data_IF_621632848556
#
_entry.id   IF_621632848556
#
_cell.length_a   1.000
_cell.length_b   1.000
_cell.length_c   1.000
_cell.angle_alpha   90.00
_cell.angle_beta   90.00
_cell.angle_gamma   90.00
#
_symmetry.space_group_name_H-M   'P 1'
#
loop_
_entity.id
_entity.type
_entity.pdbx_description
1 polymer ?
#
# COMPACT_ATOMS: atom_id res chain seq x y z
N UNK A 1 -3.33 9.51 -41.41
CA UNK A 1 -2.61 10.94 -40.53
C UNK A 1 -3.13 10.61 -39.45
N UNK A 2 -2.19 11.20 -38.33
CA UNK A 2 -2.82 11.19 -36.63
C UNK A 2 -3.67 12.63 -36.82
N UNK A 3 -4.39 12.35 -35.97
CA UNK A 3 -6.02 13.40 -35.55
C UNK A 3 -5.10 14.99 -35.56
N UNK A 4 -3.94 14.99 -34.38
CA UNK A 4 -2.79 15.80 -34.17
C UNK A 4 -1.47 15.61 -34.58
N UNK A 5 -0.39 17.02 -34.45
CA UNK A 5 0.51 17.15 -34.84
C UNK A 5 1.53 16.75 -32.88
N UNK A 6 2.42 15.69 -32.62
CA UNK A 6 2.39 15.26 -31.65
C UNK A 6 4.10 15.24 -31.21
N UNK A 7 5.12 16.71 -31.88
CA UNK A 7 6.44 16.49 -32.23
C UNK A 7 7.13 16.80 -30.65
N UNK A 8 6.44 16.86 -29.80
CA UNK A 8 7.16 16.49 -27.90
C UNK A 8 6.75 14.95 -27.71
N UNK A 9 5.89 14.89 -27.84
CA UNK A 9 5.86 13.22 -27.57
C UNK A 9 6.37 12.33 -28.68
N UNK A 10 6.20 12.44 -29.60
CA UNK A 10 7.15 12.14 -30.94
C UNK A 10 8.76 11.70 -30.06
N UNK A 11 9.18 12.30 -29.65
CA UNK A 11 10.82 12.34 -29.33
C UNK A 11 10.49 11.01 -27.98
N UNK A 12 9.86 10.79 -27.40
CA UNK A 12 8.94 9.47 -26.17
C UNK A 12 9.43 8.46 -27.08
N UNK A 13 9.20 8.27 -28.40
CA UNK A 13 9.16 6.86 -29.12
C UNK A 13 10.49 6.66 -28.93
N UNK A 14 11.60 7.42 -28.88
CA UNK A 14 12.63 6.96 -28.62
C UNK A 14 13.16 5.89 -27.67
N UNK A 15 14.18 5.48 -27.71
CA UNK A 15 15.45 4.91 -26.51
C UNK A 15 14.36 2.83 -26.25
N UNK A 16 15.43 2.75 -25.10
CA UNK A 16 15.14 1.64 -25.01
C UNK A 16 14.25 1.07 -24.29
N UNK A 17 13.58 1.72 -23.51
CA UNK A 17 12.60 1.43 -22.45
C UNK A 17 11.10 1.45 -23.07
N UNK A 18 10.15 0.51 -23.06
CA UNK A 18 8.59 0.42 -23.60
C UNK A 18 7.89 2.06 -23.35
N UNK A 19 7.50 2.48 -24.63
CA UNK A 19 7.31 3.98 -24.62
C UNK A 19 6.07 4.20 -24.35
N UNK A 20 5.17 4.92 -24.05
CA UNK A 20 4.39 4.57 -24.05
C UNK A 20 3.17 5.82 -24.63
N UNK A 21 3.94 6.21 -25.38
CA UNK A 21 3.13 7.17 -26.68
C UNK A 21 3.68 6.69 -27.78
N UNK A 22 3.95 5.47 -28.27
CA UNK A 22 4.17 4.41 -28.79
C UNK A 22 2.82 3.26 -28.52
N UNK A 23 2.52 2.96 -27.78
CA UNK A 23 1.42 1.98 -27.23
C UNK A 23 0.35 2.97 -27.23
N UNK A 24 0.13 4.28 -27.11
CA UNK A 24 -1.40 4.94 -27.04
C UNK A 24 -1.24 5.03 -28.27
N UNK A 25 -0.71 5.47 -29.57
CA UNK A 25 -0.05 5.52 -31.08
C UNK A 25 -0.77 4.41 -31.85
N UNK A 26 -0.64 3.21 -31.02
CA UNK A 26 -1.44 1.83 -31.42
C UNK A 26 -2.56 1.64 -31.29
N UNK A 27 -2.94 2.07 -29.64
CA UNK A 27 -4.44 1.93 -29.83
C UNK A 27 -5.19 2.88 -30.02
N UNK A 28 -5.01 4.01 -30.82
CA UNK A 28 -5.34 5.00 -31.84
C UNK A 28 -5.59 4.71 -32.81
N UNK A 29 -4.59 3.75 -33.21
CA UNK A 29 -4.43 3.24 -34.83
C UNK A 29 -5.45 1.76 -34.65
N UNK A 30 -5.53 0.89 -33.93
CA UNK A 30 -6.62 -0.16 -33.43
C UNK A 30 -7.77 0.42 -33.36
N UNK A 31 -7.93 1.43 -33.06
CA UNK A 31 -9.40 1.96 -32.99
C UNK A 31 -9.59 2.69 -34.21
N UNK A 32 -8.99 3.39 -34.75
CA UNK A 32 -9.30 3.90 -36.02
C UNK A 32 -9.69 3.16 -37.27
N UNK A 33 -8.63 2.25 -37.19
CA UNK A 33 -9.33 0.62 -38.06
C UNK A 33 -10.40 0.01 -37.60
N UNK A 34 -10.62 -0.28 -36.78
CA UNK A 34 -12.06 -0.82 -36.09
C UNK A 34 -12.29 -2.33 -36.35
N UNK A 35 -11.21 -2.73 -36.99
CA UNK A 35 -10.71 -4.64 -38.21
C UNK A 35 -11.85 -5.23 -37.09
N UNK A 36 -12.29 -5.18 -35.77
CA UNK A 36 -12.89 -6.47 -34.84
C UNK A 36 -14.28 -5.29 -34.93
N UNK A 37 -15.12 -4.64 -35.81
CA UNK A 37 -16.09 -3.64 -36.04
C UNK A 37 -16.63 -3.99 -34.71
N UNK A 38 -16.09 -2.65 -33.28
CA UNK A 38 -16.86 -2.69 -32.05
C UNK A 38 -17.87 -1.44 -32.40
N UNK A 39 -18.53 -1.38 -31.82
CA UNK A 39 -19.50 -0.12 -31.77
C UNK A 39 -19.48 0.49 -30.49
N UNK A 40 -18.29 1.38 -30.64
CA UNK A 40 -17.57 2.25 -29.22
C UNK A 40 -18.96 3.25 -28.88
N UNK A 41 -18.95 2.52 -27.96
CA UNK A 41 -20.15 3.62 -26.55
C UNK A 41 -19.35 4.91 -26.68
N UNK A 42 -18.00 5.60 -26.46
CA UNK A 42 -17.42 6.79 -26.77
C UNK A 42 -16.92 7.19 -27.88
N UNK A 43 -16.47 8.47 -28.03
CA UNK A 43 -15.74 8.64 -29.31
C UNK A 43 -14.62 8.10 -29.63
N UNK A 44 -14.85 7.72 -30.80
CA UNK A 44 -13.56 6.29 -31.36
C UNK A 44 -12.54 6.95 -31.27
N UNK A 45 -12.12 8.80 -31.46
CA UNK A 45 -10.64 9.01 -31.56
C UNK A 45 -10.02 9.86 -30.37
N UNK A 46 -10.94 8.90 -28.99
CA UNK A 46 -10.48 9.75 -28.08
C UNK A 46 -8.81 9.56 -27.36
N UNK A 47 -8.68 8.63 -28.10
CA UNK A 47 -6.83 7.99 -27.79
C UNK A 47 -6.35 9.21 -28.88
N UNK A 48 -6.05 9.85 -29.53
CA UNK A 48 -6.01 10.73 -30.72
C UNK A 48 -6.24 12.12 -30.23
N UNK A 49 -7.23 12.32 -29.06
CA UNK A 49 -7.44 13.59 -28.50
C UNK A 49 -6.60 13.58 -27.32
N UNK A 50 -6.69 11.92 -26.70
CA UNK A 50 -5.78 12.16 -25.39
C UNK A 50 -4.48 12.77 -25.43
N UNK A 51 -4.00 12.00 -27.27
CA UNK A 51 -2.18 12.66 -27.07
C UNK A 51 -2.19 13.76 -27.94
N UNK A 52 -3.17 14.80 -28.18
CA UNK A 52 -3.58 16.21 -28.55
C UNK A 52 -3.56 17.11 -27.79
N UNK A 53 -4.08 16.94 -26.30
CA UNK A 53 -4.43 17.34 -25.10
C UNK A 53 -2.82 17.17 -23.90
N UNK A 54 -2.61 16.35 -24.38
CA UNK A 54 -0.90 15.83 -23.43
C UNK A 54 0.12 16.54 -24.35
N UNK A 55 0.09 16.30 -25.70
CA UNK A 55 0.97 17.22 -26.26
C UNK A 55 1.43 19.16 -25.77
N UNK A 56 -0.46 19.40 -25.54
CA UNK A 56 -0.39 20.52 -25.72
C UNK A 56 0.36 21.31 -24.13
N UNK A 57 0.24 19.93 -23.20
CA UNK A 57 0.35 20.05 -21.69
C UNK A 57 2.10 20.01 -21.85
N UNK A 58 2.69 19.48 -22.41
CA UNK A 58 4.10 19.45 -23.05
C UNK A 58 4.65 20.58 -23.38
N UNK A 59 3.65 21.12 -24.37
CA UNK A 59 4.13 22.86 -24.79
C UNK A 59 4.10 23.70 -23.65
N UNK A 60 3.24 23.63 -23.30
CA UNK A 60 2.55 24.84 -21.56
C UNK A 60 3.58 24.60 -20.86
N UNK A 61 3.65 23.31 -20.58
CA UNK A 61 4.37 22.57 -19.29
C UNK A 61 3.42 23.02 -17.81
N UNK A 62 1.78 22.78 -18.29
CA UNK A 62 1.13 22.63 -17.17
C UNK A 62 -0.56 21.76 -17.98
N UNK A 63 -1.03 21.68 -16.73
CA UNK A 63 -1.85 20.16 -16.78
C UNK A 63 -3.04 21.26 -17.54
N UNK A 64 -4.02 20.48 -18.33
CA UNK A 64 -5.39 20.49 -19.02
C UNK A 64 -6.32 20.03 -18.76
N UNK A 65 -6.48 19.84 -17.15
CA UNK A 65 -7.49 18.90 -16.77
C UNK A 65 -8.37 20.28 -15.97
N UNK A 66 -9.09 20.21 -16.02
CA UNK A 66 -10.23 21.17 -14.72
C UNK A 66 -10.32 20.37 -13.14
N UNK A 67 -10.74 21.46 -12.47
CA UNK A 67 -10.65 21.18 -11.00
C UNK A 67 -11.61 19.87 -10.93
N UNK A 68 -11.19 19.05 -10.30
CA UNK A 68 -12.18 17.77 -9.51
C UNK A 68 -13.01 17.27 -10.64
N UNK A 69 -14.57 16.83 -10.22
CA UNK A 69 -15.21 16.32 -11.14
C UNK A 69 -15.87 15.30 -10.33
N UNK A 70 -17.12 15.42 -9.96
CA UNK A 70 -18.41 14.07 -9.06
C UNK A 70 -18.77 13.54 -10.40
N UNK A 71 -18.85 12.18 -10.52
CA UNK A 71 -19.45 11.51 -10.89
C UNK A 71 -19.12 9.67 -10.21
N UNK A 72 -20.10 9.23 -10.51
CA UNK A 72 -19.81 7.84 -9.50
C UNK A 72 -21.14 6.86 -10.61
N UNK A 73 -21.49 5.67 -9.69
CA UNK A 73 -22.78 4.68 -9.56
C UNK A 73 -23.35 4.69 -8.64
N UNK A 74 -24.88 4.38 -9.22
CA UNK A 74 -25.94 4.67 -7.73
C UNK A 74 -25.24 3.19 -6.81
N UNK A 75 -25.55 3.84 -5.51
CA UNK A 75 -25.69 2.99 -4.18
C UNK A 75 -24.05 3.44 -3.48
N UNK A 76 -23.52 3.67 -4.62
CA UNK A 76 -22.07 3.98 -4.21
C UNK A 76 -21.08 5.72 -4.13
N UNK A 77 -20.50 5.61 -2.80
CA UNK A 77 -19.90 7.04 -2.78
C UNK A 77 -18.72 7.30 -3.40
N UNK A 78 -17.90 6.41 -4.09
CA UNK A 78 -16.86 6.45 -4.30
C UNK A 78 -16.45 5.81 -5.73
N UNK A 79 -15.02 5.43 -6.23
CA UNK A 79 -14.85 4.53 -7.35
C UNK A 79 -14.68 4.77 -8.33
N UNK A 80 -15.18 5.96 -8.95
CA UNK A 80 -15.08 6.74 -9.77
C UNK A 80 -14.40 8.20 -10.14
N UNK A 81 -13.28 8.60 -10.80
CA UNK A 81 -12.68 9.93 -10.15
C UNK A 81 -13.02 10.58 -11.68
N UNK A 82 -13.95 11.82 -11.26
CA UNK A 82 -14.37 12.73 -12.76
C UNK A 82 -12.85 13.42 -13.05
N UNK A 83 -13.14 13.66 -14.25
CA UNK A 83 -12.67 14.33 -15.03
C UNK A 83 -12.37 15.03 -16.52
N UNK A 84 -12.89 16.51 -16.38
CA UNK A 84 -13.18 16.96 -17.61
C UNK A 84 -12.16 18.13 -18.38
N UNK A 85 -11.71 17.78 -19.54
CA UNK A 85 -10.94 18.44 -20.16
C UNK A 85 -10.98 20.09 -20.10
N UNK A 86 -10.63 21.01 -19.79
CA UNK A 86 -10.41 22.41 -20.10
C UNK A 86 -10.66 23.20 -21.56
N UNK A 87 -10.27 22.34 -22.67
CA UNK A 87 -10.15 22.61 -24.25
C UNK A 87 -11.01 22.28 -24.96
N UNK A 88 -12.54 21.38 -24.22
CA UNK A 88 -13.35 20.86 -24.45
C UNK A 88 -13.88 20.96 -26.82
N UNK A 89 -13.64 22.00 -27.14
CA UNK A 89 -13.70 22.06 -28.10
C UNK A 89 -12.65 21.46 -29.15
N UNK A 90 -11.26 21.79 -28.71
CA UNK A 90 -9.91 21.39 -29.41
C UNK A 90 -10.19 19.61 -29.51
N UNK A 91 -10.20 19.06 -28.17
CA UNK A 91 -9.87 17.70 -27.64
C UNK A 91 -11.52 17.18 -27.25
N UNK A 92 -12.57 16.82 -28.27
CA UNK A 92 -14.20 17.21 -28.05
C UNK A 92 -13.93 15.12 -27.44
N UNK A 93 -12.93 14.30 -27.87
CA UNK A 93 -12.63 12.88 -27.61
C UNK A 93 -12.32 12.76 -25.85
N UNK A 94 -11.90 13.90 -25.45
CA UNK A 94 -11.61 13.48 -23.70
C UNK A 94 -12.88 14.90 -22.90
N UNK A 95 -13.56 15.09 -23.50
CA UNK A 95 -14.46 16.24 -22.93
C UNK A 95 -14.79 15.49 -21.69
N UNK A 96 -14.96 14.09 -21.25
CA UNK A 96 -14.92 13.64 -20.19
C UNK A 96 -14.02 12.58 -20.69
N UNK A 97 -13.48 12.70 -19.57
CA UNK A 97 -12.25 10.99 -19.66
C UNK A 97 -12.55 10.78 -18.04
N UNK A 98 -13.38 10.53 -17.41
CA UNK A 98 -13.38 9.67 -16.19
C UNK A 98 -12.61 8.42 -16.05
N UNK A 99 -11.92 8.18 -14.93
CA UNK A 99 -11.28 6.92 -14.54
C UNK A 99 -11.83 6.44 -13.47
N UNK A 100 -12.52 4.90 -13.85
CA UNK A 100 -13.13 3.89 -13.01
C UNK A 100 -12.15 2.62 -12.25
N UNK A 101 -12.30 3.12 -11.17
CA UNK A 101 -11.16 1.69 -10.49
C UNK A 101 -11.97 0.74 -10.09
N UNK A 102 -11.46 -0.29 -10.59
CA UNK A 102 -11.73 -1.68 -10.64
C UNK A 102 -10.74 -2.22 -9.70
N UNK A 103 -11.53 -2.88 -8.38
CA UNK A 103 -10.68 -3.67 -7.38
C UNK A 103 -10.17 -4.98 -7.98
N UNK A 104 -8.66 -4.98 -7.67
CA UNK A 104 -7.77 -5.76 -8.21
C UNK A 104 -7.95 -7.44 -7.22
N UNK A 105 -7.54 -8.35 -7.74
CA UNK A 105 -7.14 -9.77 -6.83
C UNK A 105 -5.91 -9.96 -6.05
N UNK A 106 -5.90 -10.40 -5.10
CA UNK A 106 -5.14 -10.71 -4.06
C UNK A 106 -3.48 -10.84 -5.13
N UNK A 107 -2.59 -10.01 -4.91
CA UNK A 107 -1.53 -10.93 -5.64
C UNK A 107 -1.13 -10.21 -7.01
N UNK A 108 -2.07 -9.51 -7.17
CA UNK A 108 -2.12 -8.85 -8.75
C UNK A 108 -1.69 -10.29 -9.97
N UNK A 109 -2.96 -11.45 -9.83
CA UNK A 109 -2.60 -12.52 -10.29
C UNK A 109 -3.82 -12.78 -10.97
N UNK A 110 -3.22 -12.99 -12.28
CA UNK A 110 -4.37 -12.87 -13.20
C UNK A 110 -4.60 -14.31 -14.47
N UNK A 111 -5.92 -14.46 -14.94
CA UNK A 111 -5.86 -15.60 -16.01
C UNK A 111 -5.68 -14.73 -17.39
N UNK A 112 -5.56 -14.94 -18.48
CA UNK A 112 -5.84 -14.34 -19.86
C UNK A 112 -6.88 -14.74 -20.03
N UNK A 113 -8.32 -15.14 -19.83
CA UNK A 113 -9.78 -14.69 -19.93
C UNK A 113 -9.94 -14.26 -19.57
N UNK A 114 -9.71 -13.83 -17.95
CA UNK A 114 -10.69 -12.43 -17.31
C UNK A 114 -9.85 -11.15 -18.29
N UNK A 115 -8.48 -10.89 -17.96
CA UNK A 115 -8.26 -9.90 -18.68
C UNK A 115 -8.64 -9.32 -20.28
N UNK A 116 -8.97 -10.14 -21.24
CA UNK A 116 -9.63 -10.47 -22.39
C UNK A 116 -10.58 -10.26 -22.67
N UNK A 117 -11.50 -10.44 -21.32
CA UNK A 117 -12.79 -10.31 -20.95
C UNK A 117 -13.04 -8.86 -20.73
N UNK A 118 -12.12 -8.05 -19.54
CA UNK A 118 -11.90 -7.24 -19.52
C UNK A 118 -11.49 -5.95 -20.57
N UNK A 119 -10.69 -6.15 -21.47
CA UNK A 119 -10.38 -5.30 -22.23
C UNK A 119 -11.05 -5.32 -23.08
N UNK A 120 -11.84 -6.34 -23.77
CA UNK A 120 -13.02 -6.20 -24.41
C UNK A 120 -14.29 -5.41 -23.74
N UNK A 121 -14.28 -5.39 -22.87
CA UNK A 121 -15.03 -4.31 -22.21
C UNK A 121 -14.90 -2.96 -22.47
N UNK A 122 -13.38 -2.61 -21.88
CA UNK A 122 -12.94 -1.57 -21.64
C UNK A 122 -12.83 -0.79 -23.32
N UNK A 123 -12.40 -1.86 -24.31
CA UNK A 123 -12.75 -1.08 -25.89
C UNK A 123 -14.03 -0.70 -25.91
N UNK A 124 -14.64 -1.53 -25.67
CA UNK A 124 -16.35 -1.12 -26.25
C UNK A 124 -16.73 0.18 -25.39
N UNK A 125 -16.80 -0.21 -24.18
CA UNK A 125 -17.05 1.56 -23.04
C UNK A 125 -16.23 2.01 -22.69
N UNK A 126 -15.23 2.69 -23.17
CA UNK A 126 -13.72 3.17 -22.75
C UNK A 126 -12.83 3.40 -23.58
N UNK A 127 -11.88 3.93 -23.38
CA UNK A 127 -10.99 4.31 -24.15
C UNK A 127 -9.62 3.25 -24.80
N UNK A 128 -10.22 2.06 -23.77
CA UNK A 128 -9.28 1.13 -24.13
C UNK A 128 -7.64 1.47 -23.67
N UNK A 129 -7.34 2.47 -22.35
CA UNK A 129 -6.40 2.64 -22.13
C UNK A 129 -6.35 2.53 -20.70
N UNK A 130 -5.20 1.88 -19.97
CA UNK A 130 -5.15 1.61 -18.52
C UNK A 130 -4.14 1.59 -17.63
N UNK A 131 -3.80 2.12 -16.81
CA UNK A 131 -3.33 1.73 -15.60
C UNK A 131 -3.10 0.33 -15.11
N UNK A 132 -1.88 -0.52 -15.23
CA UNK A 132 -1.93 -1.83 -14.63
C UNK A 132 -0.95 -2.10 -13.87
N UNK A 133 -1.01 -1.22 -12.18
CA UNK A 133 -1.86 -0.87 -11.37
C UNK A 133 -1.85 0.43 -11.27
N UNK A 134 -2.70 0.70 -10.51
CA UNK A 134 -2.84 2.16 -9.52
C UNK A 134 -2.38 2.18 -8.73
N UNK A 135 -1.53 2.99 -7.71
CA UNK A 135 -0.31 2.91 -6.71
C UNK A 135 -0.93 2.34 -5.42
N UNK A 136 -2.39 2.64 -5.44
CA UNK A 136 -2.94 1.45 -3.75
C UNK A 136 -3.14 0.39 -4.59
N UNK A 137 -3.71 -0.01 -5.57
CA UNK A 137 -3.67 -1.70 -6.05
C UNK A 137 -4.53 -1.83 -7.41
N UNK A 138 -5.87 -0.68 -7.20
CA UNK A 138 -6.60 -1.02 -8.32
C UNK A 138 -6.02 -1.22 -9.94
N UNK A 139 -6.83 -2.00 -10.96
CA UNK A 139 -6.23 -1.96 -12.12
C UNK A 139 -7.25 -0.59 -12.19
N UNK A 140 -6.50 -0.19 -13.26
CA UNK A 140 -7.68 1.90 -13.79
C UNK A 140 -8.21 1.86 -14.56
N UNK A 141 -9.18 1.59 -15.17
CA UNK A 141 -9.50 1.95 -16.86
C UNK A 141 -9.66 3.61 -16.79
N UNK A 142 -8.91 4.18 -17.76
CA UNK A 142 -8.57 5.16 -17.68
C UNK A 142 -9.36 5.68 -18.99
N UNK A 143 -10.89 6.41 -18.53
CA UNK A 143 -11.25 7.32 -19.74
C UNK A 143 -12.03 6.57 -19.91
N UNK A 144 -13.40 7.12 -19.95
CA UNK A 144 -14.93 6.77 -20.40
C UNK A 144 -15.64 8.33 -20.08
N UNK A 145 -16.79 8.57 -20.53
CA UNK A 145 -18.07 9.29 -20.09
C UNK A 145 -18.92 9.08 -19.17
N UNK A 146 -19.52 9.62 -18.80
CA UNK A 146 -20.36 9.72 -17.68
C UNK A 146 -21.74 8.66 -17.74
N UNK A 147 -22.38 8.73 -19.16
CA UNK A 147 -23.61 7.61 -19.39
C UNK A 147 -23.28 6.69 -19.13
N UNK A 148 -21.51 5.64 -19.80
CA UNK A 148 -21.14 4.84 -19.59
C UNK A 148 -21.01 3.91 -18.12
N UNK A 149 -20.24 4.95 -17.38
CA UNK A 149 -20.47 4.24 -15.57
C UNK A 149 -21.43 3.35 -14.97
N UNK A 150 -22.00 3.45 -14.77
CA UNK A 150 -23.58 2.34 -14.71
C UNK A 150 -23.33 1.02 -15.63
N UNK A 151 -23.08 1.63 -17.00
CA UNK A 151 -23.16 0.57 -17.90
C UNK A 151 -21.85 -0.94 -17.67
N UNK A 152 -20.94 -0.35 -17.36
CA UNK A 152 -19.53 -0.81 -17.08
C UNK A 152 -19.48 -1.32 -16.02
N UNK A 153 -19.87 -0.48 -15.03
CA UNK A 153 -20.37 -1.21 -13.46
C UNK A 153 -21.05 -2.21 -13.43
N UNK A 154 -22.44 -2.50 -14.49
CA UNK A 154 -23.31 -3.70 -14.44
C UNK A 154 -22.96 -4.88 -15.21
N UNK A 155 -21.81 -4.22 -16.06
CA UNK A 155 -21.09 -5.77 -17.05
C UNK A 155 -20.34 -6.43 -15.61
N UNK A 156 -19.53 -5.28 -14.86
CA UNK A 156 -18.42 -6.07 -14.04
C UNK A 156 -19.24 -6.69 -12.64
N UNK A 157 -20.14 -6.38 -12.34
CA UNK A 157 -21.04 -7.04 -11.41
C UNK A 157 -21.93 -8.19 -11.80
N UNK A 158 -22.19 -8.17 -12.69
CA UNK A 158 -23.56 -9.47 -13.37
C UNK A 158 -22.32 -10.20 -14.12
N UNK A 159 -21.86 -10.07 -14.92
CA UNK A 159 -21.36 -10.74 -15.69
C UNK A 159 -19.76 -11.47 -15.37
N UNK A 160 -18.86 -10.53 -14.67
CA UNK A 160 -17.53 -10.90 -14.20
C UNK A 160 -17.68 -11.14 -12.49
N UNK A 161 -18.56 -10.79 -12.13
CA UNK A 161 -18.31 -10.63 -10.41
C UNK A 161 -17.43 -9.79 -9.52
N UNK A 162 -16.85 -8.88 -10.87
CA UNK A 162 -16.20 -8.00 -10.19
C UNK A 162 -16.98 -6.47 -9.62
N UNK A 163 -16.09 -6.24 -8.99
CA UNK A 163 -16.81 -4.75 -8.06
C UNK A 163 -15.57 -3.91 -8.39
N UNK A 164 -15.88 -2.50 -7.78
CA UNK A 164 -15.26 -1.35 -8.27
C UNK A 164 -14.01 -0.98 -6.84
N UNK A 165 -13.02 -0.30 -6.80
CA UNK A 165 -12.35 -0.10 -5.59
C UNK A 165 -12.82 1.18 -5.01
N UNK A 166 -12.16 1.71 -4.26
CA UNK A 166 -12.45 2.76 -2.71
C UNK A 166 -11.85 4.20 -3.74
N UNK A 167 -12.32 5.31 -3.31
CA UNK A 167 -11.86 5.90 -3.31
C UNK A 167 -12.95 7.25 -2.53
N UNK A 168 -12.56 8.62 -1.88
CA UNK A 168 -13.01 9.56 -1.32
C UNK A 168 -12.46 9.41 0.26
N UNK A 169 -13.58 9.94 1.13
CA UNK A 169 -13.41 9.92 2.68
C UNK A 169 -13.58 8.46 3.38
N UNK A 170 -13.11 6.88 2.78
CA UNK A 170 -13.58 5.83 2.97
C UNK A 170 -12.20 4.81 3.13
N UNK A 171 -12.43 3.53 3.86
CA UNK A 171 -11.47 2.60 3.59
C UNK A 171 -11.36 2.79 1.75
N UNK A 172 -9.65 2.64 1.81
CA UNK A 172 -9.29 2.37 0.41
C UNK A 172 -9.17 0.80 0.01
N UNK A 173 -9.07 0.87 -1.24
CA UNK A 173 -8.44 -1.06 -1.95
C UNK A 173 -7.72 -1.30 -0.81
N UNK A 174 -7.88 -2.23 -0.14
CA UNK A 174 -6.59 -2.59 0.49
C UNK A 174 -5.50 -3.65 -0.64
N UNK A 175 -4.35 -3.58 -0.21
CA UNK A 175 -3.37 -4.69 -1.13
C UNK A 175 -2.59 -5.51 -0.68
N UNK A 176 -1.57 -6.21 -0.96
CA UNK A 176 -0.74 -6.87 -0.20
C UNK A 176 0.24 -7.53 -1.29
N UNK A 177 1.84 -7.95 -0.92
CA UNK A 177 2.52 -8.56 -1.60
C UNK A 177 1.98 -9.92 -1.73
N UNK A 178 3.00 -10.34 -2.83
CA UNK A 178 2.24 -11.50 -3.29
C UNK A 178 2.39 -13.27 -2.29
N UNK A 179 2.93 -12.38 -0.76
CA UNK A 179 2.21 -13.64 0.10
C UNK A 179 3.38 -15.11 -0.10
N UNK A 180 2.36 -16.08 0.99
CA UNK A 180 2.96 -17.68 0.48
C UNK A 180 2.64 -18.18 -0.75
N UNK A 181 2.32 -17.24 -1.74
CA UNK A 181 1.83 -17.84 -3.38
C UNK A 181 2.93 -18.16 -3.86
N UNK A 182 4.13 -17.40 -3.64
CA UNK A 182 6.06 -17.26 -4.31
C UNK A 182 6.84 -16.80 -3.31
N UNK A 183 6.69 -16.71 -1.90
CA UNK A 183 7.72 -16.55 -1.67
C UNK A 183 8.45 -17.56 0.26
N UNK A 184 9.10 -17.50 -0.02
CA UNK A 184 9.39 -18.71 1.29
C UNK A 184 9.99 -17.73 2.39
N UNK A 185 9.66 -16.48 2.62
CA UNK A 185 9.65 -15.30 3.92
C UNK A 185 8.76 -15.20 4.36
N UNK A 186 7.03 -15.62 3.48
CA UNK A 186 6.28 -14.92 3.82
C UNK A 186 5.36 -15.51 5.42
N UNK A 187 5.33 -15.01 6.39
CA UNK A 187 4.99 -15.48 7.79
C UNK A 187 3.85 -15.85 7.94
N UNK A 188 2.76 -15.39 7.03
CA UNK A 188 1.19 -15.55 6.78
C UNK A 188 0.42 -15.43 5.56
N UNK A 189 -0.40 -15.90 5.36
CA UNK A 189 -0.73 -15.48 4.16
C UNK A 189 -1.51 -14.24 3.78
N UNK A 190 -1.35 -13.23 2.97
CA UNK A 190 -1.36 -11.85 2.75
C UNK A 190 -2.37 -11.98 1.93
N UNK A 191 -2.20 -12.82 0.84
CA UNK A 191 -3.97 -13.39 -0.09
C UNK A 191 -5.39 -13.80 0.50
N UNK A 192 -5.25 -14.29 1.53
CA UNK A 192 -6.64 -14.67 1.88
C UNK A 192 -6.73 -13.16 3.59
N UNK A 193 -6.27 -13.11 3.30
CA UNK A 193 -6.07 -12.00 4.59
C UNK A 193 -6.73 -10.40 4.09
N UNK A 194 -5.58 -10.44 2.86
CA UNK A 194 -6.31 -8.89 2.08
C UNK A 194 -7.96 -9.48 1.74
N UNK A 195 -8.12 -10.27 1.16
CA UNK A 195 -9.43 -10.69 0.45
C UNK A 195 -10.53 -10.84 1.31
N UNK A 196 -10.08 -11.35 2.72
CA UNK A 196 -11.24 -11.22 3.87
C UNK A 196 -11.81 -10.09 3.86
N UNK A 197 -10.51 -9.08 4.57
CA UNK A 197 -10.54 -7.82 5.34
C UNK A 197 -11.19 -6.83 3.85
N UNK A 198 -11.04 -7.05 2.55
CA UNK A 198 -12.06 -6.49 1.59
C UNK A 198 -13.26 -6.91 1.86
N UNK A 199 -13.50 -7.77 1.47
CA UNK A 199 -15.01 -8.31 1.60
C UNK A 199 -15.88 -8.03 2.92
N UNK A 200 -14.95 -8.42 4.25
CA UNK A 200 -15.98 -7.46 5.22
C UNK A 200 -16.05 -6.54 5.37
N UNK A 201 -15.22 -5.31 5.01
CA UNK A 201 -15.45 -4.29 4.82
C UNK A 201 -15.89 -3.47 3.27
N UNK A 202 -16.35 -4.03 2.86
CA UNK A 202 -17.38 -3.73 1.88
C UNK A 202 -18.21 -2.18 1.99
N UNK A 203 -18.75 -2.03 3.18
CA UNK A 203 -19.51 -1.14 3.29
C UNK A 203 -18.52 0.59 3.74
N UNK A 204 -17.41 0.43 4.37
CA UNK A 204 -16.23 1.04 4.44
C UNK A 204 -15.49 1.84 3.34
N UNK A 205 -15.73 0.75 2.31
CA UNK A 205 -14.89 0.81 0.95
C UNK A 205 -15.96 1.69 0.31
N UNK A 206 -17.35 1.50 0.10
CA UNK A 206 -17.77 1.78 -1.01
C UNK A 206 -18.53 3.13 -0.45
N UNK A 207 -19.15 3.02 0.84
CA UNK A 207 -19.54 4.32 1.60
C UNK A 207 -18.73 5.01 2.34
N UNK A 208 -18.53 6.66 1.52
CA UNK A 208 -17.77 7.44 2.75
C UNK A 208 -18.50 7.97 3.90
N UNK A 209 -17.83 6.93 5.30
CA UNK A 209 -18.52 7.26 6.66
C UNK A 209 -17.21 7.75 7.70
N UNK A 210 -16.01 8.08 6.75
CA UNK A 210 -14.94 8.04 7.83
C UNK A 210 -14.73 9.58 7.46
N UNK A 211 -13.90 10.57 8.55
CA UNK A 211 -13.40 11.68 8.36
C UNK A 211 -12.08 12.01 6.99
N UNK A 212 -11.52 10.84 7.03
CA UNK A 212 -11.07 11.07 5.69
C UNK A 212 -10.71 9.87 5.27
N UNK A 213 -9.71 9.48 4.06
CA UNK A 213 -8.97 8.16 3.75
C UNK A 213 -8.77 7.38 4.53
N UNK A 214 -8.75 5.98 4.39
CA UNK A 214 -8.07 4.96 5.45
C UNK A 214 -7.50 3.87 4.40
N UNK A 215 -6.32 3.34 4.67
CA UNK A 215 -5.69 2.36 3.58
C UNK A 215 -5.37 1.02 4.58
N UNK A 216 -5.39 0.25 4.32
CA UNK A 216 -4.96 -1.64 4.46
C UNK A 216 -3.49 -1.57 3.70
N UNK A 217 -2.70 -2.26 3.72
CA UNK A 217 -1.36 -2.62 2.97
C UNK A 217 -1.09 -4.17 4.25
N UNK A 218 -0.92 -4.93 3.50
CA UNK A 218 -0.18 -6.60 4.26
C UNK A 218 1.08 -6.93 3.67
N UNK A 219 1.75 -7.09 4.24
CA UNK A 219 3.43 -7.39 3.70
C UNK A 219 3.89 -8.90 4.68
N UNK A 220 3.86 -10.09 4.05
CA UNK A 220 4.45 -11.19 4.37
C UNK A 220 5.43 -11.12 5.38
N UNK A 221 6.90 -9.71 5.17
CA UNK A 221 7.39 -10.13 6.07
C UNK A 221 8.21 -8.36 6.18
N UNK A 222 9.09 -8.24 6.87
CA UNK A 222 9.42 -6.85 7.45
C UNK A 222 10.83 -6.61 6.01
N UNK A 223 10.67 -6.98 5.09
CA UNK A 223 11.17 -6.81 3.59
C UNK A 223 10.04 -5.87 2.82
N UNK A 224 9.03 -5.96 3.33
CA UNK A 224 7.76 -4.50 2.76
C UNK A 224 8.17 -4.66 1.71
N UNK A 225 7.54 -5.15 0.91
CA UNK A 225 7.82 -5.59 -0.86
C UNK A 225 6.30 -4.91 -0.99
N UNK A 226 4.88 -4.78 -0.40
CA UNK A 226 4.07 -3.65 -0.44
C UNK A 226 4.06 -2.44 0.10
N UNK A 227 5.24 -2.00 0.61
CA UNK A 227 5.58 -0.86 1.36
C UNK A 227 4.68 -0.03 2.11
N UNK A 228 4.01 -1.47 3.07
CA UNK A 228 2.69 -1.10 4.19
C UNK A 228 2.69 0.25 4.95
N UNK A 229 4.24 -0.27 5.83
CA UNK A 229 4.46 0.85 6.58
C UNK A 229 4.69 2.39 5.92
N UNK A 230 5.01 2.50 5.10
CA UNK A 230 4.51 3.82 3.86
C UNK A 230 3.69 4.56 3.88
N UNK A 231 2.58 3.74 3.27
CA UNK A 231 1.60 3.67 2.38
C UNK A 231 0.34 3.37 2.81
N UNK A 232 0.24 2.85 3.81
CA UNK A 232 -0.94 2.89 4.59
C UNK A 232 -1.31 3.19 5.78
N UNK A 233 -2.64 3.65 6.18
CA UNK A 233 -2.85 4.28 7.26
C UNK A 233 -2.75 2.79 8.75
N UNK A 234 -2.69 1.73 8.37
CA UNK A 234 -2.93 0.54 9.00
C UNK A 234 -2.17 -0.47 8.29
N UNK A 235 -0.67 -0.66 8.34
CA UNK A 235 -0.05 -1.94 8.18
C UNK A 235 0.58 -2.91 8.85
N UNK A 236 0.02 -4.34 7.98
CA UNK A 236 -0.06 -5.22 9.02
C UNK A 236 1.81 -6.20 8.06
N UNK A 237 2.37 -6.35 9.29
CA UNK A 237 4.49 -6.75 8.57
C UNK A 237 4.19 -7.84 9.15
N UNK A 238 4.63 -8.96 8.34
CA UNK A 238 4.77 -10.62 9.00
C UNK A 238 5.79 -10.90 9.79
N UNK A 239 6.05 -11.43 10.57
CA UNK A 239 7.05 -11.65 11.71
C UNK A 239 7.00 -13.42 12.01
N UNK A 240 7.86 -13.28 13.38
CA UNK A 240 7.96 -14.72 14.09
C UNK A 240 8.45 -14.69 15.12
N UNK A 241 8.10 -15.03 16.33
CA UNK A 241 8.38 -14.94 17.81
C UNK A 241 9.71 -16.33 18.42
N UNK A 242 9.63 -17.30 17.64
CA UNK A 242 10.62 -18.26 17.89
C UNK A 242 11.94 -17.82 17.11
N UNK A 243 12.61 -18.92 16.93
CA UNK A 243 14.53 -18.69 16.59
C UNK A 243 13.99 -18.94 14.87
N UNK A 244 15.10 -18.63 14.67
CA UNK A 244 15.63 -18.40 12.94
C UNK A 244 16.04 -19.45 12.48
N UNK A 245 15.20 -20.77 11.76
CA UNK A 245 15.75 -21.76 11.41
C UNK A 245 17.52 -21.85 11.03
N UNK A 246 18.26 -22.43 11.20
CA UNK A 246 19.22 -22.76 10.39
C UNK A 246 20.05 -24.07 9.92
N UNK A 247 20.31 -24.24 8.53
CA UNK A 247 20.91 -25.65 7.87
C UNK A 247 22.40 -24.50 7.84
N UNK A 248 23.30 -26.06 8.92
CA UNK A 248 24.55 -25.39 9.24
C UNK A 248 25.20 -26.25 7.52
N UNK A 249 24.85 -27.16 7.00
CA UNK A 249 25.62 -27.67 5.82
C UNK A 249 25.35 -26.48 4.66
N UNK A 250 24.01 -25.72 4.62
CA UNK A 250 24.11 -25.37 4.05
C UNK A 250 24.73 -23.82 4.08
N UNK A 251 24.97 -23.25 5.29
CA UNK A 251 25.79 -22.36 5.95
C UNK A 251 27.10 -22.20 5.42
N UNK A 252 27.87 -23.66 5.51
CA UNK A 252 29.25 -24.14 4.98
C UNK A 252 29.71 -23.65 3.85
N UNK A 253 28.18 -24.15 2.91
CA UNK A 253 28.24 -24.04 1.14
C UNK A 253 28.49 -22.64 0.75
N UNK A 254 27.78 -21.73 1.58
CA UNK A 254 27.96 -20.46 1.59
C UNK A 254 29.72 -20.04 1.27
N UNK A 255 29.67 -20.54 2.77
CA UNK A 255 31.36 -19.90 3.10
C UNK A 255 32.59 -20.70 2.27
N UNK A 256 32.21 -21.77 1.75
CA UNK A 256 33.16 -22.39 0.55
C UNK A 256 32.89 -21.61 -0.82
N UNK A 257 31.73 -20.87 -1.14
CA UNK A 257 31.72 -20.12 -2.12
C UNK A 257 31.33 -21.15 -2.95
N UNK A 258 30.12 -22.03 -3.12
CA UNK A 258 29.49 -22.90 -3.99
C UNK A 258 29.00 -22.06 -4.54
N UNK A 259 29.03 -22.63 -5.89
CA UNK A 259 28.04 -21.98 -6.71
C UNK A 259 26.89 -22.01 -6.80
N UNK A 260 26.32 -23.01 -6.56
CA UNK A 260 25.12 -23.34 -6.00
C UNK A 260 24.27 -22.39 -4.82
N UNK A 261 24.98 -21.96 -4.34
CA UNK A 261 24.34 -21.11 -2.87
C UNK A 261 25.11 -19.72 -2.99
N UNK A 262 24.31 -18.92 -4.46
CA UNK A 262 24.81 -17.85 -4.28
C UNK A 262 24.05 -16.55 -3.01
N UNK A 263 25.15 -15.48 -2.48
CA UNK A 263 24.96 -14.48 -1.86
C UNK A 263 24.06 -13.88 -2.51
N UNK A 264 22.64 -13.49 -1.66
CA UNK A 264 21.34 -13.15 -2.24
C UNK A 264 20.95 -13.83 -3.37
N UNK A 265 20.87 -14.94 -3.09
CA UNK A 265 20.02 -15.65 -4.50
C UNK A 265 21.02 -14.84 -5.73
N UNK A 266 21.77 -14.56 -5.58
CA UNK A 266 22.66 -14.01 -6.87
C UNK A 266 22.26 -12.90 -7.32
N UNK A 267 21.36 -12.05 -6.60
CA UNK A 267 21.12 -10.50 -6.75
C UNK A 267 22.13 -9.58 -7.67
N UNK A 268 23.11 -9.98 -7.00
CA UNK A 268 24.57 -8.86 -7.35
C UNK A 268 25.14 -8.91 -8.86
N UNK A 269 24.77 -10.10 -9.36
CA UNK A 269 25.33 -11.03 -10.61
C UNK A 269 25.47 -9.70 -11.54
N UNK A 270 26.50 -9.53 -11.89
CA UNK A 270 26.90 -8.71 -13.07
C UNK A 270 26.51 -7.51 -12.59
N UNK A 271 26.29 -6.96 -11.90
CA UNK A 271 26.34 -5.10 -11.38
C UNK A 271 27.78 -4.65 -11.17
N UNK A 272 28.83 -5.17 -10.73
CA UNK A 272 30.34 -5.27 -10.73
C UNK A 272 30.67 -6.43 -10.12
N UNK A 273 32.04 -6.89 -9.96
CA UNK A 273 33.11 -7.75 -9.36
C UNK A 273 33.04 -7.67 -8.01
N UNK A 274 32.20 -8.12 -6.88
CA UNK A 274 32.21 -7.66 -6.03
C UNK A 274 33.31 -8.83 -4.66
N UNK A 275 33.59 -9.94 -5.62
CA UNK A 275 35.00 -10.57 -4.97
C UNK A 275 33.74 -11.89 -4.16
N UNK A 276 34.98 -12.62 -3.68
CA UNK A 276 33.85 -14.03 -3.27
C UNK A 276 33.46 -14.14 -1.73
N UNK A 277 32.21 -14.23 -1.82
CA UNK A 277 31.68 -14.37 -0.35
C UNK A 277 32.17 -14.44 0.67
N UNK A 278 31.62 -13.39 1.71
CA UNK A 278 32.41 -12.92 3.10
C UNK A 278 31.39 -13.37 4.40
N UNK A 279 31.47 -14.22 5.02
CA UNK A 279 30.75 -14.26 5.74
C UNK A 279 30.11 -13.14 7.11
N UNK A 280 31.52 -12.68 7.34
CA UNK A 280 32.25 -11.84 8.30
C UNK A 280 31.38 -10.23 7.84
N UNK A 281 32.17 -9.98 6.59
CA UNK A 281 32.04 -8.87 6.21
C UNK A 281 30.59 -8.42 5.48
N UNK A 282 29.61 -9.97 5.39
CA UNK A 282 28.33 -9.43 4.22
C UNK A 282 27.23 -10.23 5.46
N UNK A 283 27.35 -10.28 6.33
CA UNK A 283 26.32 -10.74 7.13
C UNK A 283 26.16 -10.64 8.87
N UNK A 284 27.71 -10.68 9.45
CA UNK A 284 27.91 -11.17 10.73
C UNK A 284 28.15 -9.78 11.28
N UNK A 285 29.16 -8.61 10.03
CA UNK A 285 29.47 -7.53 10.66
C UNK A 285 28.06 -6.63 10.14
N UNK A 286 27.56 -7.14 9.70
CA UNK A 286 26.21 -5.84 9.27
C UNK A 286 24.64 -6.29 9.67
N UNK A 287 25.04 -7.36 10.78
CA UNK A 287 23.51 -7.95 11.98
C UNK A 287 23.35 -6.17 12.83
N UNK A 288 22.31 -6.02 12.44
CA UNK A 288 21.84 -4.18 13.41
C UNK A 288 22.80 -4.90 14.62
N UNK A 289 21.87 -5.67 14.99
CA UNK A 289 22.49 -6.01 16.84
C UNK A 289 23.55 -6.99 17.10
N UNK A 290 24.61 -7.08 16.20
CA UNK A 290 25.48 -8.15 16.45
C UNK A 290 25.34 -9.28 16.99
N UNK A 291 24.11 -9.72 16.96
CA UNK A 291 23.39 -11.15 17.56
C UNK A 291 24.09 -12.78 17.27
N UNK A 292 24.92 -12.53 16.20
CA UNK A 292 25.22 -13.77 15.06
C UNK A 292 26.66 -13.75 15.71
N UNK A 293 26.94 -15.21 15.91
CA UNK A 293 28.29 -15.73 15.37
C UNK A 293 29.19 -16.80 15.08
N UNK A 294 29.96 -16.77 13.62
CA UNK A 294 30.23 -18.28 12.96
C UNK A 294 31.74 -18.80 14.16
N UNK A 295 31.66 -19.46 14.54
CA UNK A 295 32.55 -20.53 15.00
C UNK A 295 33.05 -22.17 14.73
N UNK A 296 34.19 -22.79 14.72
CA UNK A 296 33.69 -24.22 14.50
C UNK A 296 33.06 -24.93 13.15
N UNK A 297 32.51 -23.93 12.11
CA UNK A 297 32.27 -24.55 10.71
C UNK A 297 30.73 -24.08 11.27
N UNK A 298 29.75 -23.67 12.55
CA UNK A 298 28.44 -23.10 12.70
C UNK A 298 28.55 -21.55 13.01
N UNK A 299 27.32 -21.70 12.51
CA UNK A 299 26.41 -20.24 12.63
C UNK A 299 25.48 -20.58 14.03
N UNK A 300 25.77 -19.11 14.60
CA UNK A 300 24.91 -19.50 15.53
C UNK A 300 24.55 -18.04 15.81
N UNK A 301 22.69 -17.82 16.16
CA UNK A 301 22.14 -16.31 16.34
C UNK A 301 21.40 -16.95 17.62
N UNK A 302 21.73 -15.57 18.59
CA UNK A 302 21.16 -14.73 19.58
C UNK A 302 19.90 -14.53 19.53
N UNK A 303 18.75 -15.67 18.82
CA UNK A 303 17.43 -14.91 18.66
C UNK A 303 16.67 -14.42 19.56
N UNK A 304 17.13 -14.16 20.40
CA UNK A 304 16.66 -13.02 22.05
C UNK A 304 17.10 -11.95 21.80
N UNK A 305 18.14 -11.61 20.96
CA UNK A 305 18.54 -10.06 20.67
C UNK A 305 18.46 -10.00 18.88
N UNK A 306 18.15 -10.94 18.38
CA UNK A 306 17.37 -10.68 16.71
C UNK A 306 15.94 -9.86 16.95
N UNK A 307 16.39 -8.75 16.02
CA UNK A 307 15.43 -7.64 15.39
C UNK A 307 14.68 -7.93 14.39
N UNK A 308 14.61 -9.40 13.74
CA UNK A 308 14.23 -9.78 12.82
C UNK A 308 14.03 -8.67 11.33
N UNK A 309 15.30 -7.94 10.85
CA UNK A 309 15.15 -7.10 10.33
C UNK A 309 15.50 -8.00 8.68
N UNK A 310 15.69 -9.32 8.55
CA UNK A 310 15.64 -9.99 7.41
C UNK A 310 16.70 -10.35 6.72
N UNK A 311 17.67 -9.02 7.12
CA UNK A 311 19.11 -9.16 6.73
C UNK A 311 20.05 -10.47 5.99
N UNK A 312 20.34 -11.07 7.07
CA UNK A 312 20.75 -12.50 7.64
C UNK A 312 19.95 -13.82 6.59
N UNK A 313 18.95 -13.83 6.37
CA UNK A 313 18.13 -14.63 5.85
C UNK A 313 18.00 -14.19 4.48
N UNK A 314 17.77 -13.11 3.76
CA UNK A 314 17.95 -12.35 2.23
C UNK A 314 19.63 -12.60 2.07
N UNK A 315 20.66 -12.52 2.73
CA UNK A 315 21.84 -12.93 1.96
C UNK A 315 21.75 -14.09 2.14
N UNK A 316 21.44 -15.26 2.81
CA UNK A 316 21.73 -16.77 2.98
C UNK A 316 20.81 -17.75 2.94
N UNK A 317 19.57 -17.53 1.93
CA UNK A 317 18.34 -17.53 2.09
C UNK A 317 18.09 -19.42 1.99
N UNK A 318 19.36 -20.21 1.16
CA UNK A 318 19.19 -21.82 1.64
C UNK A 318 19.70 -21.94 2.68
N UNK A 319 19.81 -21.21 3.35
CA UNK A 319 20.64 -21.56 4.78
C UNK A 319 19.57 -21.03 6.25
N UNK A 320 19.23 -20.21 5.79
CA UNK A 320 18.24 -19.65 7.10
C UNK A 320 16.64 -19.35 6.51
N UNK A 321 16.37 -19.24 7.34
CA UNK A 321 14.96 -19.30 7.11
C UNK A 321 14.21 -18.84 8.70
N UNK A 322 12.99 -18.22 7.96
CA UNK A 322 12.07 -17.56 9.15
C UNK A 322 11.60 -18.73 10.46
N UNK A 323 11.62 -18.06 11.51
CA UNK A 323 10.65 -19.39 12.35
C UNK A 323 9.48 -19.73 12.30
N UNK A 324 9.11 -20.91 12.98
CA UNK A 324 7.78 -21.30 12.95
C UNK A 324 6.69 -20.98 13.68
N UNK A 325 6.58 -20.04 14.69
CA UNK A 325 5.79 -19.08 15.50
C UNK A 325 5.30 -17.84 14.94
N UNK A 326 4.80 -17.96 13.60
CA UNK A 326 4.38 -17.18 13.19
C UNK A 326 3.35 -16.02 13.36
N UNK A 327 3.28 -14.78 12.61
CA UNK A 327 2.13 -13.77 13.06
C UNK A 327 2.23 -12.49 11.91
N UNK A 328 1.80 -11.22 12.52
CA UNK A 328 2.31 -10.03 12.54
C UNK A 328 1.91 -8.89 13.65
N UNK A 329 2.79 -7.79 13.24
CA UNK A 329 3.10 -6.33 13.54
C UNK A 329 2.06 -5.61 12.74
N UNK A 330 1.64 -4.94 14.01
CA UNK A 330 0.64 -3.76 13.82
C UNK A 330 1.02 -2.49 13.64
N UNK A 331 1.30 -1.55 12.62
CA UNK A 331 1.61 -0.47 12.79
C UNK A 331 0.97 0.99 11.92
N UNK A 332 0.65 2.03 11.88
CA UNK A 332 -0.54 2.57 12.49
C UNK A 332 0.11 4.55 11.62
N UNK A 333 -0.72 4.85 11.44
CA UNK A 333 -0.26 6.31 10.97
C UNK A 333 0.30 6.69 9.66
N UNK A 334 0.89 5.73 8.79
CA UNK A 334 1.24 6.49 7.85
C UNK A 334 0.71 7.41 6.83
N UNK A 335 1.36 8.41 6.31
CA UNK A 335 0.61 9.13 5.37
C UNK A 335 1.84 10.19 4.62
N UNK A 336 1.51 10.56 3.51
CA UNK A 336 2.10 11.62 2.58
C UNK A 336 2.16 12.62 3.45
N UNK A 337 2.99 13.95 2.88
CA UNK A 337 3.34 15.27 3.96
C UNK A 337 2.04 15.73 4.12
N UNK A 338 0.74 16.03 3.59
CA UNK A 338 -0.31 17.21 4.01
C UNK A 338 -1.21 16.32 4.65
N UNK A 339 -1.52 16.81 5.83
CA UNK A 339 -0.98 18.59 6.05
C UNK A 339 0.75 18.58 6.72
N UNK A 340 0.30 18.06 7.78
CA UNK A 340 1.25 18.21 8.86
C UNK A 340 3.02 17.29 8.82
N UNK A 341 3.26 16.80 7.87
CA UNK A 341 4.19 16.48 7.71
C UNK A 341 3.79 14.71 7.34
N UNK A 342 4.96 13.99 6.44
CA UNK A 342 5.10 13.04 6.28
C UNK A 342 5.59 11.83 7.38
N UNK A 343 4.60 10.83 7.32
CA UNK A 343 4.67 9.30 8.31
C UNK A 343 4.62 7.96 7.52
N UNK A 344 5.38 7.07 8.93
CA UNK A 344 5.78 6.36 8.52
C UNK A 344 4.98 5.37 9.37
N UNK A 345 4.08 4.16 9.62
CA UNK A 345 3.77 3.74 10.53
C UNK A 345 4.47 3.41 11.61
N UNK A 346 3.91 3.56 13.00
CA UNK A 346 4.62 3.60 13.96
C UNK A 346 3.70 2.37 14.77
N UNK A 347 4.68 1.46 15.50
CA UNK A 347 4.43 -0.02 15.63
C UNK A 347 3.12 0.12 17.00
N UNK A 348 1.98 -0.31 16.98
CA UNK A 348 1.05 -0.39 18.07
C UNK A 348 0.96 -2.30 18.89
N UNK A 349 0.98 -2.95 17.94
CA UNK A 349 0.55 -4.05 18.33
C UNK A 349 2.20 -5.13 17.78
N UNK A 350 2.95 -4.92 18.49
CA UNK A 350 4.69 -5.89 18.66
C UNK A 350 4.22 -7.39 18.20
N UNK A 351 3.35 -7.98 17.97
CA UNK A 351 2.77 -9.41 17.76
C UNK A 351 1.22 -9.48 17.93
N UNK A 352 0.85 -10.01 16.58
CA UNK A 352 -0.49 -10.58 16.92
C UNK A 352 -0.56 -12.12 15.96
N UNK A 353 -1.64 -12.98 16.81
CA UNK A 353 -1.52 -14.03 15.81
C UNK A 353 -2.11 -13.99 14.44
N UNK A 354 -2.34 -14.11 13.17
CA UNK A 354 -2.79 -14.43 12.13
C UNK A 354 -3.95 -15.20 11.62
N UNK A 355 -4.98 -15.72 12.95
CA UNK A 355 -6.00 -16.41 12.79
C UNK A 355 -6.98 -17.15 11.71
N UNK A 356 -6.70 -17.43 10.42
CA UNK A 356 -7.73 -17.50 9.30
C UNK A 356 -9.31 -18.14 9.69
N UNK A 357 -8.81 -18.96 11.11
CA UNK A 357 -9.94 -20.05 11.13
C UNK A 357 -11.09 -19.09 12.26
N UNK A 358 -10.81 -18.14 12.79
CA UNK A 358 -12.02 -17.41 13.60
C UNK A 358 -12.33 -15.83 13.08
N UNK A 359 -11.97 -15.76 11.47
CA UNK A 359 -11.89 -14.82 10.94
C UNK A 359 -11.55 -13.69 11.19
N UNK A 360 -10.09 -13.84 11.73
CA UNK A 360 -9.27 -12.78 12.05
C UNK A 360 -9.55 -12.11 13.15
N UNK A 361 -10.37 -12.62 13.74
CA UNK A 361 -11.33 -11.43 15.12
C UNK A 361 -10.23 -10.47 15.45
N UNK A 362 -9.41 -11.07 16.33
CA UNK A 362 -8.10 -10.75 17.21
C UNK A 362 -7.45 -9.34 16.10
N UNK A 363 -7.59 -9.22 15.06
CA UNK A 363 -7.00 -8.45 14.05
C UNK A 363 -8.32 -7.28 13.25
N UNK A 364 -9.45 -7.70 13.24
CA UNK A 364 -10.83 -6.83 13.13
C UNK A 364 -11.02 -5.81 14.61
N UNK A 365 -10.75 -6.73 15.59
CA UNK A 365 -11.13 -5.74 16.87
C UNK A 365 -10.14 -4.66 16.98
N UNK A 366 -9.12 -5.22 16.55
CA UNK A 366 -7.86 -3.67 16.54
C UNK A 366 -8.51 -2.73 15.29
N UNK A 367 -8.90 -3.25 14.09
CA UNK A 367 -9.58 -1.97 13.29
C UNK A 367 -9.94 -1.07 13.73
N UNK A 368 -11.53 -1.88 14.38
CA UNK A 368 -13.04 -1.37 14.33
C UNK A 368 -12.50 0.05 15.70
N UNK A 369 -11.79 -0.88 17.02
CA UNK A 369 -11.63 0.04 17.94
C UNK A 369 -11.10 0.99 17.75
N UNK A 370 -9.98 1.16 16.41
CA UNK A 370 -9.52 2.21 15.99
C UNK A 370 -10.43 3.22 15.42
N UNK A 371 -11.48 2.85 14.52
CA UNK A 371 -12.16 3.05 13.56
C UNK A 371 -13.19 3.92 14.58
N UNK A 372 -13.64 3.36 15.42
CA UNK A 372 -15.09 4.20 16.39
C UNK A 372 -14.16 5.47 17.31
N UNK A 373 -12.70 5.17 17.62
CA UNK A 373 -12.30 6.55 17.83
C UNK A 373 -12.23 7.38 16.87
N UNK A 374 -11.22 7.16 15.87
CA UNK A 374 -10.92 8.00 15.02
C UNK A 374 -12.08 8.45 14.00
N UNK A 375 -12.62 7.80 13.86
CA UNK A 375 -14.60 8.73 12.88
C UNK A 375 -15.49 9.66 13.83
N UNK A 376 -15.71 9.41 15.75
CA UNK A 376 -15.43 10.23 16.69
C UNK A 376 -14.22 11.55 16.67
N UNK A 377 -13.79 11.15 16.66
CA UNK A 377 -12.49 12.64 17.28
C UNK A 377 -12.17 13.15 16.40
N UNK A 378 -11.67 12.29 14.77
CA UNK A 378 -11.00 12.69 13.68
C UNK A 378 -11.19 13.88 13.18
N UNK A 379 -10.98 14.98 12.95
CA UNK A 379 -11.38 16.82 12.08
C UNK A 379 -11.32 16.09 11.22
N UNK A 380 -12.61 16.98 10.17
CA UNK A 380 -12.78 16.53 8.67
C UNK A 380 -11.37 17.01 7.70
N UNK A 381 -11.31 15.90 7.16
CA UNK A 381 -9.52 15.76 6.27
C UNK A 381 -8.19 15.84 7.54
N UNK A 382 -8.76 15.13 8.36
CA UNK A 382 -7.65 14.34 9.25
C UNK A 382 -6.99 13.03 9.30
N UNK A 383 -6.06 12.87 9.20
CA UNK A 383 -5.83 10.88 8.75
C UNK A 383 -5.60 10.82 10.29
N UNK A 384 -5.51 9.41 10.60
CA UNK A 384 -4.98 8.24 11.44
C UNK A 384 -4.08 9.00 12.37
N UNK A 385 -2.59 9.22 11.68
CA UNK A 385 -1.32 9.90 11.75
C UNK A 385 -1.62 11.21 12.33
N UNK A 386 -2.66 11.91 11.84
CA UNK A 386 -2.31 13.12 12.62
C UNK A 386 -3.15 13.01 13.86
N UNK A 387 -4.43 12.65 13.86
CA UNK A 387 -5.10 12.75 15.51
C UNK A 387 -4.05 11.84 16.11
N UNK A 388 -3.33 10.71 15.96
CA UNK A 388 -2.26 10.37 16.74
C UNK A 388 -1.47 10.94 16.93
N UNK A 389 -0.80 12.01 16.64
CA UNK A 389 0.16 12.72 16.91
C UNK A 389 -0.88 14.32 17.82
N UNK A 390 -1.93 14.49 17.57
CA UNK A 390 -3.29 15.58 18.07
C UNK A 390 -3.15 15.36 19.54
N UNK A 391 -3.78 14.12 19.67
CA UNK A 391 -4.29 13.23 20.80
C UNK A 391 -3.23 12.36 21.86
N UNK A 392 -2.16 12.40 21.44
CA UNK A 392 -1.07 11.20 21.63
C UNK A 392 -1.48 10.09 21.51
N UNK A 393 -0.34 9.15 21.26
CA UNK A 393 -0.18 7.39 21.43
C UNK A 393 -0.70 6.79 22.45
N UNK A 394 -0.83 7.66 23.50
CA UNK A 394 -1.13 6.81 24.52
C UNK A 394 -2.97 6.45 24.62
N UNK A 395 -3.70 7.49 24.08
CA UNK A 395 -5.03 7.53 23.12
C UNK A 395 -5.57 6.30 22.65
N UNK A 396 -3.92 6.12 21.72
CA UNK A 396 -4.33 5.24 20.84
C UNK A 396 -3.96 3.65 21.68
N UNK A 397 -3.53 3.54 22.40
CA UNK A 397 -3.24 2.62 22.98
C UNK A 397 -4.57 2.35 24.28
N UNK A 398 -4.56 3.19 24.70
CA UNK A 398 -6.25 3.05 25.61
C UNK A 398 -7.30 2.81 25.06
N UNK A 399 -8.12 3.22 23.21
CA UNK A 399 -8.60 3.20 22.96
C UNK A 399 -8.85 1.26 22.27
N UNK A 400 -7.58 1.14 22.04
CA UNK A 400 -7.34 -0.58 21.51
C UNK A 400 -7.00 -1.72 22.78
N UNK A 401 -7.17 -0.83 24.03
CA UNK A 401 -6.77 -1.96 24.97
C UNK A 401 -5.74 -2.30 25.22
N UNK A 402 -4.44 -1.95 24.42
CA UNK A 402 -2.81 -2.62 24.79
C UNK A 402 -2.30 -1.55 25.92
N UNK A 403 -1.61 -2.30 26.30
CA UNK A 403 -0.82 -2.33 27.12
C UNK A 403 0.37 -1.29 26.65
N UNK A 404 0.77 -0.09 27.03
CA UNK A 404 2.08 0.86 27.09
C UNK A 404 3.61 -0.37 27.15
N UNK A 405 4.14 -0.42 26.15
CA UNK A 405 5.93 -1.57 26.13
C UNK A 405 6.98 -0.73 25.19
N UNK A 406 8.01 -0.93 26.23
CA UNK A 406 9.06 -0.10 25.39
C UNK A 406 9.66 -0.24 23.84
N UNK A 407 8.59 -0.98 23.38
CA UNK A 407 8.60 -1.25 21.81
C UNK A 407 8.14 -0.32 21.10
N UNK A 408 7.13 -0.09 21.86
CA UNK A 408 6.05 1.29 21.27
C UNK A 408 7.19 2.63 21.11
N UNK A 409 8.13 2.73 21.62
CA UNK A 409 8.93 3.89 21.52
C UNK A 409 10.57 3.12 20.88
N UNK A 410 11.33 4.43 20.08
CA UNK A 410 12.45 4.28 19.57
C UNK A 410 13.36 4.62 20.94
N UNK A 411 13.05 5.44 21.42
CA UNK A 411 13.16 5.97 22.98
C UNK A 411 12.61 6.73 23.56
N UNK A 412 12.18 6.88 24.22
CA UNK A 412 11.25 7.38 25.68
C UNK A 412 11.98 9.25 25.48
N UNK A 413 10.55 9.97 26.03
CA UNK A 413 10.65 11.08 25.79
C UNK A 413 11.44 12.19 26.75
N UNK A 414 12.43 12.94 25.99
CA UNK A 414 13.29 13.97 26.91
C UNK A 414 12.62 15.12 27.42
N UNK A 415 11.47 15.25 27.62
CA UNK A 415 11.16 16.58 27.99
C UNK A 415 9.99 16.25 29.01
N UNK A 416 10.15 16.85 30.08
CA UNK A 416 9.55 16.76 30.99
C UNK A 416 7.81 16.63 31.57
N UNK A 417 7.23 17.35 30.27
CA UNK A 417 6.10 17.89 30.18
C UNK A 417 4.83 16.42 30.27
N UNK A 418 5.24 15.76 31.64
CA UNK A 418 4.51 14.68 31.77
C UNK A 418 3.02 14.50 32.28
N UNK A 419 1.65 14.37 31.58
CA UNK A 419 0.49 14.47 32.04
C UNK A 419 0.24 13.51 33.02
N UNK A 420 0.06 13.15 33.76
CA UNK A 420 -0.95 12.59 34.55
C UNK A 420 -2.35 12.39 34.84
N UNK A 421 -2.73 11.20 35.73
CA UNK A 421 -4.26 11.32 35.61
C UNK A 421 -4.36 11.46 37.13
N UNK A 422 -5.76 12.10 37.01
CA UNK A 422 -6.16 12.56 38.31
C UNK A 422 -6.38 11.89 39.57
N UNK A 423 -6.67 10.49 39.17
CA UNK A 423 -6.51 9.00 40.07
C UNK A 423 -5.46 8.19 40.29
N UNK A 424 -4.37 8.87 39.70
CA UNK A 424 -2.79 8.56 39.68
C UNK A 424 -1.98 8.99 40.99
N UNK A 425 -2.41 10.83 41.17
CA UNK A 425 -1.73 11.32 42.16
C UNK A 425 -2.55 11.35 43.06
N UNK A 426 -2.05 10.86 44.22
CA UNK A 426 -2.70 11.16 45.98
C UNK A 426 -2.83 12.35 46.05
N UNK A 427 -4.28 12.49 46.53
CA UNK A 427 -5.06 13.39 46.73
C UNK A 427 -5.73 14.57 45.68
N UNK A 428 -5.73 13.66 44.91
CA UNK A 428 -6.37 14.81 43.17
C UNK A 428 -5.95 16.00 42.95
N UNK A 429 -7.02 17.02 42.35
CA UNK A 429 -6.86 18.18 42.38
C UNK A 429 -7.48 19.40 42.66
N UNK A 430 -8.38 18.64 43.22
CA UNK A 430 -9.04 19.34 43.79
C UNK A 430 -8.45 20.06 45.42
N UNK A 431 -7.86 21.72 45.02
CA UNK A 431 -7.23 21.90 45.78
C UNK A 431 -7.73 23.48 46.47
N UNK A 432 -7.13 23.68 48.31
CA UNK A 432 -8.18 24.69 48.80
C UNK A 432 -6.61 25.77 48.99
N UNK A 433 -6.50 26.88 48.02
CA UNK A 433 -5.54 27.35 48.50
C UNK A 433 -5.31 28.53 49.85
N UNK A 434 -6.17 28.47 50.24
CA UNK A 434 -6.46 28.78 52.21
C UNK A 434 -5.65 27.87 52.56
N UNK A 435 -6.03 26.26 52.79
CA UNK A 435 -5.33 25.55 53.32
C UNK A 435 -3.36 25.46 53.10
N UNK A 436 -3.47 25.78 52.00
CA UNK A 436 -2.13 25.84 51.49
C UNK A 436 -1.37 26.88 52.54
N UNK A 437 -2.04 28.17 52.12
CA UNK A 437 -1.41 29.23 53.02
C UNK A 437 -1.62 29.31 54.78
N UNK A 438 -2.17 28.52 55.41
CA UNK A 438 -1.67 28.10 56.76
C UNK A 438 -0.43 27.56 57.08
N UNK A 439 0.19 27.41 56.05
CA UNK A 439 1.83 27.17 56.25
C UNK A 439 2.78 27.65 55.62
N UNK A 440 2.20 28.45 54.52
CA UNK A 440 2.94 29.08 53.08
C UNK A 440 2.88 30.75 53.24
N UNK A 441 3.33 31.74 54.17
CA UNK A 441 2.99 32.76 54.24
C UNK A 441 3.13 33.42 52.69
N UNK A 442 2.63 34.45 52.39
CA UNK A 442 2.35 35.31 50.72
C UNK A 442 3.74 36.01 50.71
#
# INVERSE_FOLDING_TARGET
MAKHETPFLDQLESGPWPSFVSDLKQQAEVRAKNEEGVEFQIPQDCVDDLLGVLELSYKHGRTHWKHGGIVGVFGYGGGVIGRYCDQPELFPGVEHFHTMRVNQPAGKYYTTDYLRKLTKLWDFRGSGVTNMHGATGDIILLGTTTPQLEEVFWTLTHDYGQDLGGSGSNLRTPADCLGQSRCEYACYDTNAMVHFLTNEYQDELHRPAFPYKFKFKLDGCPNCCVASIARSDMSFIGTWKDNIRIDQDAVNKYVENDAAYPANAGAFKGSKDWGPFDLEKEVLSLCPTKCMMFKDKKLFIDDANCTRCMHCINVMPRALKIGKETGCSILCGAKAPILDGAQMGSLLVPFIEVNPDNDYEAITEVIENIWDWWMEEGKNRERLGELIMRQGFQKLLEVTGIDAVPQHVQYPRTNPYIFWKEDEVEGGWERDVEEYRKHHLR
#
